data_IF_296053801140
#
_entry.id   IF_296053801140
#
_cell.length_a   1.000
_cell.length_b   1.000
_cell.length_c   1.000
_cell.angle_alpha   90.00
_cell.angle_beta   90.00
_cell.angle_gamma   90.00
#
_symmetry.space_group_name_H-M   'P 1'
#
loop_
_entity.id
_entity.type
_entity.pdbx_description
1 polymer ?
#
# COMPACT_ATOMS: atom_id res chain seq x y z
N UNK A 1 43.62 29.89 -52.74
CA UNK A 1 42.47 28.67 -52.02
C UNK A 1 41.76 29.02 -50.78
N UNK A 2 40.30 29.10 -51.26
CA UNK A 2 39.14 29.80 -49.80
C UNK A 2 38.55 27.97 -49.46
N UNK A 3 39.31 28.57 -47.92
CA UNK A 3 38.65 27.47 -47.23
C UNK A 3 37.04 27.53 -46.85
N UNK A 4 35.61 26.95 -47.36
CA UNK A 4 34.78 27.16 -46.65
C UNK A 4 34.17 26.38 -45.28
N UNK A 5 33.96 26.96 -44.31
CA UNK A 5 33.75 26.84 -43.02
C UNK A 5 32.34 26.18 -42.95
N UNK A 6 31.59 25.18 -43.31
CA UNK A 6 30.30 24.06 -42.96
C UNK A 6 29.78 24.30 -41.09
N UNK A 7 29.05 25.08 -41.03
CA UNK A 7 28.29 25.22 -39.75
C UNK A 7 26.98 24.01 -39.84
N UNK A 8 27.40 22.77 -39.34
CA UNK A 8 25.65 21.71 -39.30
C UNK A 8 25.83 22.38 -37.35
N UNK A 9 24.41 23.23 -37.96
CA UNK A 9 23.30 23.72 -36.89
C UNK A 9 22.47 22.23 -36.78
N UNK A 10 22.91 21.25 -35.60
CA UNK A 10 22.22 20.47 -35.11
C UNK A 10 20.87 20.71 -34.33
N UNK A 11 19.84 20.72 -35.11
CA UNK A 11 18.40 20.97 -34.41
C UNK A 11 18.12 20.12 -33.44
N UNK A 12 17.94 20.35 -32.64
CA UNK A 12 17.76 19.18 -30.87
C UNK A 12 15.59 19.86 -31.14
N UNK A 13 15.05 18.53 -31.31
CA UNK A 13 13.81 18.63 -31.31
C UNK A 13 13.35 18.31 -29.94
N UNK A 14 13.13 19.28 -29.04
CA UNK A 14 12.69 18.91 -27.68
C UNK A 14 11.43 18.58 -27.90
N UNK A 15 11.05 17.10 -28.21
CA UNK A 15 9.26 16.65 -28.37
C UNK A 15 9.16 17.16 -27.01
N UNK A 16 8.59 18.22 -26.43
CA UNK A 16 7.81 17.98 -24.69
C UNK A 16 6.76 17.20 -25.21
N UNK A 17 6.95 15.92 -24.71
CA UNK A 17 5.56 15.21 -24.12
C UNK A 17 4.68 15.76 -22.70
N UNK A 18 3.69 16.44 -23.35
CA UNK A 18 3.03 17.19 -22.33
C UNK A 18 2.34 16.25 -21.47
N UNK A 19 2.97 16.07 -20.39
CA UNK A 19 2.11 14.77 -19.36
C UNK A 19 0.58 15.29 -19.41
N UNK A 20 0.01 14.96 -20.28
CA UNK A 20 -1.60 14.61 -19.87
C UNK A 20 -1.95 15.16 -18.24
N UNK A 21 -2.82 16.59 -18.11
CA UNK A 21 -2.98 16.81 -16.79
C UNK A 21 -4.21 15.59 -16.37
N UNK A 22 -4.22 15.16 -14.95
CA UNK A 22 -5.52 14.78 -14.29
C UNK A 22 -6.46 14.96 -14.24
N UNK A 23 -7.40 13.88 -15.00
CA UNK A 23 -8.86 13.76 -14.81
C UNK A 23 -9.31 14.70 -13.28
N UNK A 24 -10.15 15.57 -13.75
CA UNK A 24 -10.38 16.53 -12.68
C UNK A 24 -11.62 15.82 -11.96
N UNK A 25 -11.65 15.87 -10.50
CA UNK A 25 -12.71 15.20 -9.58
C UNK A 25 -13.11 16.46 -9.22
N UNK A 26 -14.76 16.21 -9.63
CA UNK A 26 -15.51 17.38 -9.05
C UNK A 26 -16.05 17.25 -7.30
N UNK A 27 -15.56 18.67 -6.58
CA UNK A 27 -16.30 18.42 -5.01
C UNK A 27 -17.76 17.43 -5.35
N UNK A 28 -18.41 16.79 -3.67
CA UNK A 28 -19.40 16.31 -3.91
C UNK A 28 -19.66 14.72 -3.15
N UNK A 29 -20.68 14.46 -3.63
CA UNK A 29 -21.08 13.15 -2.91
C UNK A 29 -20.33 11.88 -3.57
N UNK A 30 -20.06 10.87 -3.14
CA UNK A 30 -19.50 9.80 -4.00
C UNK A 30 -19.65 8.30 -3.10
N UNK A 31 -19.37 7.34 -3.49
CA UNK A 31 -19.18 6.26 -3.22
C UNK A 31 -17.62 6.25 -2.66
N UNK A 32 -17.16 6.38 -1.26
CA UNK A 32 -15.77 5.98 -1.35
C UNK A 32 -15.95 5.16 -0.22
N UNK A 33 -16.69 4.46 0.41
CA UNK A 33 -16.44 3.14 1.38
C UNK A 33 -15.71 2.34 0.73
N UNK A 34 -14.64 1.52 1.88
CA UNK A 34 -13.63 0.49 0.96
C UNK A 34 -14.96 -1.03 1.14
N UNK A 35 -14.08 -1.58 -0.41
CA UNK A 35 -15.62 -2.64 -0.44
C UNK A 35 -14.49 -3.64 0.13
N UNK A 36 -15.95 -4.82 0.07
CA UNK A 36 -15.55 -5.94 1.07
C UNK A 36 -14.67 -6.99 0.02
N UNK A 37 -14.54 -6.82 -0.93
CA UNK A 37 -13.38 -7.85 -1.50
C UNK A 37 -12.24 -6.93 -1.78
N UNK A 38 -11.21 -7.37 -1.05
CA UNK A 38 -9.81 -6.58 -1.46
C UNK A 38 -9.39 -6.40 -2.80
N UNK A 39 -9.44 -5.00 -3.28
CA UNK A 39 -8.99 -4.54 -4.18
C UNK A 39 -7.44 -4.96 -4.70
N UNK A 40 -7.05 -5.33 -6.21
CA UNK A 40 -6.24 -6.15 -6.66
C UNK A 40 -4.94 -5.60 -6.46
N UNK A 41 -3.83 -5.89 -5.85
CA UNK A 41 -2.56 -5.17 -6.08
C UNK A 41 -2.08 -4.96 -6.84
N UNK A 42 -1.54 -3.72 -6.85
CA UNK A 42 -1.36 -2.88 -8.16
C UNK A 42 0.72 -3.93 -8.17
N UNK A 43 1.14 -4.30 -7.29
CA UNK A 43 2.10 -5.39 -7.33
C UNK A 43 1.99 -6.52 -8.27
N UNK A 44 3.21 -6.84 -9.24
CA UNK A 44 3.56 -8.16 -9.85
C UNK A 44 3.24 -9.54 -9.38
N UNK A 45 3.28 -10.45 -9.89
CA UNK A 45 3.39 -11.58 -8.89
C UNK A 45 5.29 -11.81 -8.98
N UNK A 46 4.94 -12.38 -7.74
CA UNK A 46 6.52 -12.67 -7.07
C UNK A 46 7.27 -13.85 -8.04
N UNK A 47 8.76 -13.94 -8.48
CA UNK A 47 9.28 -15.29 -8.72
C UNK A 47 9.46 -15.96 -7.78
N UNK A 48 9.47 -17.42 -8.21
CA UNK A 48 9.29 -18.40 -7.05
C UNK A 48 10.79 -18.61 -6.35
N UNK A 49 11.06 -18.86 -4.79
CA UNK A 49 12.47 -19.47 -4.67
C UNK A 49 13.08 -20.77 -4.28
N UNK A 50 14.24 -20.89 -4.07
CA UNK A 50 14.82 -22.03 -3.55
C UNK A 50 13.92 -22.52 -2.41
N UNK A 51 14.00 -23.76 -1.92
CA UNK A 51 13.46 -24.42 -0.77
C UNK A 51 14.39 -23.94 0.96
N UNK A 52 15.60 -23.04 0.38
CA UNK A 52 15.83 -22.67 2.02
C UNK A 52 15.54 -21.10 1.24
N UNK A 53 14.74 -20.42 0.49
CA UNK A 53 14.52 -19.15 0.27
C UNK A 53 15.71 -17.87 0.21
N UNK A 54 16.60 -18.66 -0.49
CA UNK A 54 17.73 -17.80 -0.37
C UNK A 54 18.24 -17.16 -1.85
N UNK A 55 17.62 -18.01 -2.80
CA UNK A 55 17.90 -17.83 -4.40
C UNK A 55 16.62 -17.51 -5.40
N UNK A 56 16.29 -16.64 -6.26
CA UNK A 56 15.17 -16.66 -6.85
C UNK A 56 15.66 -17.94 -8.35
N UNK A 57 14.30 -18.56 -8.12
CA UNK A 57 14.22 -20.31 -9.38
C UNK A 57 15.06 -21.20 -8.28
N UNK A 58 14.97 -22.12 -9.20
CA UNK A 58 15.62 -24.02 -8.51
C UNK A 58 15.26 -24.95 -8.91
N UNK A 59 15.39 -26.08 -8.56
CA UNK A 59 15.13 -27.88 -8.86
C UNK A 59 13.84 -27.77 -7.73
N UNK A 60 13.59 -26.94 -6.49
CA UNK A 60 12.46 -27.13 -6.13
C UNK A 60 11.75 -25.80 -6.06
N UNK A 61 11.03 -25.24 -6.70
CA UNK A 61 10.59 -23.82 -6.44
C UNK A 61 9.69 -23.85 -5.66
N UNK A 62 9.66 -22.87 -4.10
CA UNK A 62 8.79 -22.35 -2.95
C UNK A 62 8.12 -21.32 -4.08
N UNK A 63 7.03 -20.97 -3.87
CA UNK A 63 5.75 -20.43 -4.59
C UNK A 63 6.03 -19.24 -3.05
N UNK A 64 5.72 -17.87 -3.21
CA UNK A 64 6.12 -17.07 -2.42
C UNK A 64 5.00 -15.57 -2.57
N UNK A 65 4.53 -15.06 -2.12
CA UNK A 65 3.77 -14.37 -1.74
C UNK A 65 3.44 -12.88 -0.83
N UNK A 66 3.27 -12.09 -1.15
CA UNK A 66 3.36 -10.78 -0.07
C UNK A 66 2.42 -10.90 0.87
N UNK A 67 2.36 -10.85 2.01
CA UNK A 67 1.88 -11.16 3.20
C UNK A 67 1.40 -10.08 4.43
N UNK A 68 -0.27 -9.93 4.36
CA UNK A 68 -0.46 -8.44 5.32
C UNK A 68 0.00 -8.25 6.72
N UNK A 69 0.69 -7.60 7.21
CA UNK A 69 0.57 -7.92 8.86
C UNK A 69 -0.41 -7.22 9.60
N UNK A 70 -0.85 -6.21 9.62
CA UNK A 70 -2.21 -5.87 9.83
C UNK A 70 -3.38 -5.95 8.46
N UNK A 71 -4.27 -7.02 9.25
CA UNK A 71 -5.16 -7.83 7.97
C UNK A 71 -5.94 -6.87 7.11
N UNK A 72 -6.48 -6.90 6.00
CA UNK A 72 -7.16 -5.77 5.00
C UNK A 72 -8.21 -5.75 5.77
N UNK A 73 -8.53 -6.72 6.02
CA UNK A 73 -10.68 -6.52 6.58
C UNK A 73 -10.46 -5.46 7.94
N UNK A 74 -9.58 -5.35 8.92
CA UNK A 74 -9.17 -4.82 10.00
C UNK A 74 -9.09 -3.01 9.19
N UNK A 75 -8.38 -3.28 8.18
CA UNK A 75 -7.78 -1.22 7.60
C UNK A 75 -9.05 -1.19 7.14
N UNK A 76 -10.00 -2.00 6.07
CA UNK A 76 -11.13 -1.54 5.53
C UNK A 76 -12.23 -1.23 6.59
N UNK A 77 -12.53 -2.04 7.68
CA UNK A 77 -13.56 -1.92 8.62
C UNK A 77 -13.09 -0.84 9.69
N UNK A 78 -11.40 -0.51 9.86
CA UNK A 78 -11.12 1.02 10.56
C UNK A 78 -11.38 1.74 9.66
N UNK A 79 -11.23 2.24 8.34
CA UNK A 79 -11.43 3.09 7.52
C UNK A 79 -12.61 3.77 7.25
N UNK A 80 -14.08 2.70 6.79
CA UNK A 80 -15.05 2.65 6.49
C UNK A 80 -15.93 2.80 8.36
N UNK A 81 -15.82 3.01 9.35
CA UNK A 81 -15.56 3.01 10.42
C UNK A 81 -15.53 4.65 10.81
N UNK A 82 -14.27 5.00 10.39
CA UNK A 82 -13.84 6.39 10.58
C UNK A 82 -14.61 6.87 9.54
N UNK A 83 -14.68 6.82 8.14
CA UNK A 83 -15.47 7.52 7.42
C UNK A 83 -17.02 7.77 7.79
N UNK A 84 -17.74 6.56 8.61
CA UNK A 84 -19.35 6.90 8.98
C UNK A 84 -19.30 7.61 10.07
N UNK A 85 -18.05 7.94 11.24
CA UNK A 85 -18.17 9.06 11.73
C UNK A 85 -17.50 10.61 11.74
N UNK A 86 -17.58 10.67 10.09
CA UNK A 86 -16.30 11.52 10.07
C UNK A 86 -15.60 12.11 10.41
N UNK A 87 -14.49 11.17 10.89
CA UNK A 87 -13.64 11.01 11.84
C UNK A 87 -12.04 11.17 10.44
N UNK A 88 -12.24 10.88 9.53
CA UNK A 88 -10.97 10.61 8.63
C UNK A 88 -10.19 12.05 8.23
N UNK A 89 -11.24 13.20 8.64
CA UNK A 89 -9.67 14.58 8.70
C UNK A 89 -8.71 14.33 9.90
N UNK A 90 -8.97 13.18 11.02
CA UNK A 90 -8.52 13.02 12.11
C UNK A 90 -7.02 12.06 11.79
N UNK A 91 -7.26 11.15 10.81
CA UNK A 91 -6.17 10.68 9.80
C UNK A 91 -5.05 11.37 9.33
N UNK A 92 -4.98 12.66 9.12
CA UNK A 92 -4.60 13.41 7.99
C UNK A 92 -3.15 12.58 8.00
N UNK A 93 -2.28 12.83 9.43
CA UNK A 93 -1.00 12.20 9.17
C UNK A 93 -1.09 10.96 8.17
N UNK A 94 -1.65 9.88 8.09
CA UNK A 94 -1.27 8.65 7.13
C UNK A 94 -2.18 9.16 5.83
N UNK A 95 -2.85 10.09 5.64
CA UNK A 95 -3.32 9.99 4.32
C UNK A 95 -1.97 11.02 3.56
N UNK A 96 -1.74 11.92 4.46
CA UNK A 96 -0.68 12.72 3.66
C UNK A 96 0.21 12.14 3.14
N UNK A 97 1.17 10.98 4.49
CA UNK A 97 1.83 10.18 4.45
C UNK A 97 1.96 9.66 3.11
N UNK A 98 0.98 8.94 2.93
CA UNK A 98 0.11 7.88 1.81
C UNK A 98 0.58 8.70 0.39
N UNK A 99 -0.04 9.87 0.21
CA UNK A 99 0.03 10.66 -0.88
C UNK A 99 1.30 11.64 -1.44
N UNK A 100 1.80 11.51 -0.42
CA UNK A 100 3.34 11.61 -0.43
C UNK A 100 4.67 10.68 -1.18
N UNK A 101 3.88 10.16 -0.76
CA UNK A 101 4.86 8.39 -1.09
C UNK A 101 4.36 7.54 -2.08
N UNK A 102 2.99 7.63 -3.03
CA UNK A 102 2.62 7.00 -4.05
C UNK A 102 3.62 6.69 -5.09
N UNK A 103 4.23 7.91 -5.60
CA UNK A 103 5.02 7.67 -6.58
C UNK A 103 6.57 6.90 -5.55
N UNK A 104 6.89 7.05 -4.48
CA UNK A 104 7.96 5.87 -4.29
C UNK A 104 7.51 4.50 -4.05
N UNK A 105 5.85 4.06 -3.76
CA UNK A 105 5.18 3.06 -3.03
C UNK A 105 5.37 2.29 -4.42
N UNK A 106 4.98 2.85 -6.03
CA UNK A 106 4.90 2.71 -7.40
C UNK A 106 5.94 2.07 -8.00
N UNK A 107 6.98 3.02 -7.89
CA UNK A 107 8.23 2.40 -8.36
C UNK A 107 9.06 1.53 -7.58
N UNK A 108 8.78 1.27 -5.83
CA UNK A 108 9.60 0.36 -4.86
C UNK A 108 8.67 -1.45 -5.63
N UNK A 109 7.37 -1.34 -5.55
CA UNK A 109 6.27 -2.27 -5.51
C UNK A 109 6.51 -2.63 -7.48
N UNK A 110 6.91 -1.76 -8.44
CA UNK A 110 7.41 -2.22 -10.07
C UNK A 110 5.49 -2.32 -10.16
N UNK A 111 4.89 -1.06 -9.44
CA UNK A 111 3.66 -1.32 -9.91
C UNK A 111 3.33 -0.34 -11.71
N UNK A 112 2.75 -0.90 -12.85
CA UNK A 112 2.16 -0.57 -13.68
C UNK A 112 1.23 0.61 -13.57
N UNK A 113 1.46 2.23 -12.85
CA UNK A 113 0.56 3.04 -12.54
C UNK A 113 1.26 4.49 -13.60
N UNK A 114 0.43 5.08 -14.26
CA UNK A 114 0.80 5.93 -15.04
C UNK A 114 1.03 7.37 -13.81
N UNK A 115 1.36 8.42 -14.19
CA UNK A 115 1.26 9.62 -13.86
C UNK A 115 0.50 10.25 -13.19
N UNK A 116 -0.65 9.99 -14.33
CA UNK A 116 -2.29 10.51 -14.31
C UNK A 116 -2.90 10.36 -13.35
N UNK A 117 -2.45 8.91 -13.06
CA UNK A 117 -3.25 7.92 -11.79
C UNK A 117 -2.56 8.25 -10.52
N UNK A 118 -1.64 8.22 -10.33
CA UNK A 118 -0.46 9.12 -9.38
C UNK A 118 -1.29 10.14 -8.73
N UNK A 119 -0.90 11.36 -9.97
CA UNK A 119 -1.79 12.61 -9.51
C UNK A 119 -3.02 12.66 -8.98
N UNK A 120 -4.02 12.36 -9.88
CA UNK A 120 -5.26 11.89 -9.23
C UNK A 120 -5.51 11.21 -7.91
N UNK A 121 -5.21 10.05 -7.96
CA UNK A 121 -4.95 9.62 -6.67
C UNK A 121 -4.63 10.40 -5.39
N UNK A 122 -3.50 11.23 -5.58
CA UNK A 122 -3.20 12.19 -4.72
C UNK A 122 -3.85 13.33 -4.33
N UNK A 123 -4.89 13.82 -5.50
CA UNK A 123 -5.65 14.81 -5.16
C UNK A 123 -7.23 14.10 -4.57
N UNK A 124 -7.64 13.40 -4.98
CA UNK A 124 -8.58 12.94 -4.23
C UNK A 124 -8.38 12.16 -3.01
N UNK A 125 -7.21 11.49 -2.29
CA UNK A 125 -6.57 11.62 -0.79
C UNK A 125 -7.10 13.32 -0.06
N UNK A 126 -6.39 14.43 -0.89
CA UNK A 126 -6.51 15.78 -0.49
C UNK A 126 -8.23 15.94 -0.63
N UNK A 127 -8.81 15.32 -1.27
CA UNK A 127 -10.39 15.70 -1.05
C UNK A 127 -10.64 15.25 -0.13
N UNK A 128 -10.69 14.19 0.20
CA UNK A 128 -11.18 13.23 1.06
C UNK A 128 -10.82 13.89 2.41
N UNK A 129 -9.65 14.24 2.63
CA UNK A 129 -9.23 14.46 3.94
C UNK A 129 -9.51 15.91 4.40
N UNK A 130 -9.69 17.13 3.44
CA UNK A 130 -11.01 18.46 3.47
C UNK A 130 -12.24 18.16 3.18
N UNK A 131 -12.80 16.90 3.43
CA UNK A 131 -14.16 17.25 3.49
C UNK A 131 -14.92 17.72 1.88
N UNK A 132 -14.10 17.59 1.10
CA UNK A 132 -15.01 18.18 -0.26
C UNK A 132 -15.15 17.25 -1.25
N UNK A 133 -14.80 15.79 -0.88
CA UNK A 133 -15.36 14.43 -1.11
C UNK A 133 -15.96 13.99 -0.06
N UNK A 134 -17.36 13.73 -0.10
CA UNK A 134 -18.08 13.14 0.86
C UNK A 134 -18.96 11.64 0.62
N UNK A 135 -18.97 11.22 1.59
CA UNK A 135 -19.29 9.66 1.58
C UNK A 135 -20.72 9.64 0.98
N UNK A 136 -21.33 8.89 -0.12
CA UNK A 136 -22.77 8.32 0.23
C UNK A 136 -22.77 7.35 -1.27
N UNK A 137 -23.09 5.86 -0.39
CA UNK A 137 -23.05 4.71 -0.58
C UNK A 137 -23.86 4.28 -2.19
N UNK A 138 -24.84 4.86 -2.51
CA UNK A 138 -25.60 5.26 -3.58
C UNK A 138 -25.16 5.87 -4.97
N UNK A 139 -23.97 6.58 -4.50
CA UNK A 139 -23.50 7.43 -5.72
C UNK A 139 -22.49 6.42 -6.64
N UNK A 140 -21.26 6.83 -7.97
CA UNK A 140 -20.57 6.10 -8.20
C UNK A 140 -18.92 6.33 -7.40
N UNK A 141 -18.45 5.78 -7.63
CA UNK A 141 -16.62 5.95 -7.15
C UNK A 141 -16.15 6.94 -8.21
N UNK A 142 -15.67 7.72 -7.39
CA UNK A 142 -14.75 8.72 -7.69
C UNK A 142 -13.85 8.41 -8.69
N UNK A 143 -13.78 8.91 -10.09
CA UNK A 143 -12.24 8.46 -10.40
C UNK A 143 -10.90 8.35 -9.53
N UNK A 144 -10.43 7.17 -9.86
CA UNK A 144 -8.70 7.56 -8.84
C UNK A 144 -8.77 6.54 -7.41
N UNK A 145 -10.22 5.76 -7.33
CA UNK A 145 -10.66 5.52 -5.86
C UNK A 145 -10.17 4.17 -5.62
N UNK A 146 -10.21 3.36 -6.41
CA UNK A 146 -9.11 2.13 -6.98
C UNK A 146 -7.73 1.67 -6.92
N UNK A 147 -7.21 3.18 -7.05
CA UNK A 147 -6.03 3.41 -7.01
C UNK A 147 -5.70 3.69 -5.75
N UNK A 148 -6.55 4.48 -4.88
CA UNK A 148 -6.40 5.02 -3.80
C UNK A 148 -6.63 3.98 -2.78
N UNK A 149 -7.73 2.94 -3.03
CA UNK A 149 -8.04 1.48 -2.49
C UNK A 149 -6.67 0.87 -2.27
N UNK A 150 -6.31 0.28 -3.27
CA UNK A 150 -5.19 -0.44 -3.37
C UNK A 150 -4.11 -0.24 -2.84
N UNK A 151 -3.69 1.09 -2.78
CA UNK A 151 -2.12 1.35 -2.06
C UNK A 151 -2.56 1.65 -0.44
N UNK A 152 -3.95 1.78 -0.37
CA UNK A 152 -3.99 2.29 1.19
C UNK A 152 -4.23 0.49 1.67
N UNK A 153 -5.02 -0.39 0.72
CA UNK A 153 -4.81 -1.91 1.33
C UNK A 153 -3.03 -2.47 1.08
N UNK A 154 -2.36 -1.97 0.07
CA UNK A 154 -1.17 -2.44 0.03
C UNK A 154 -0.67 -1.79 0.54
N UNK A 155 -0.31 -0.97 1.43
CA UNK A 155 0.97 -0.25 2.20
C UNK A 155 2.25 -1.12 2.33
N UNK A 156 3.69 -0.56 1.05
CA UNK A 156 4.37 -1.69 1.49
C UNK A 156 5.04 -1.86 2.87
N UNK A 157 5.02 -1.15 3.94
CA UNK A 157 5.32 -0.94 5.18
C UNK A 157 3.93 -1.97 6.32
N UNK A 158 3.37 -2.04 5.09
CA UNK A 158 2.21 -3.30 6.13
C UNK A 158 2.51 -4.98 5.87
N UNK A 159 3.41 -4.89 5.01
CA UNK A 159 3.51 -5.94 3.94
C UNK A 159 5.14 -6.80 3.82
N UNK A 160 4.87 -8.12 3.95
CA UNK A 160 6.12 -8.55 4.25
C UNK A 160 6.07 -9.99 2.83
N UNK A 161 7.31 -9.97 2.35
CA UNK A 161 7.62 -11.40 1.59
C UNK A 161 8.24 -12.68 2.21
N UNK A 162 6.88 -13.98 2.05
CA UNK A 162 7.01 -15.01 2.71
C UNK A 162 6.39 -15.99 1.56
N UNK A 163 6.80 -17.39 2.27
CA UNK A 163 6.27 -18.31 1.30
C UNK A 163 4.70 -18.66 1.00
N UNK A 164 3.89 -19.30 0.39
CA UNK A 164 2.20 -19.31 0.57
C UNK A 164 1.98 -20.43 1.28
N UNK A 165 2.76 -22.07 0.94
CA UNK A 165 2.45 -23.10 1.83
C UNK A 165 2.97 -22.48 3.24
N UNK A 166 2.33 -21.97 3.91
CA UNK A 166 2.46 -21.64 5.37
C UNK A 166 1.16 -22.49 6.63
N UNK A 167 1.69 -22.93 6.73
CA UNK A 167 1.14 -23.50 8.22
C UNK A 167 0.72 -22.64 9.65
N UNK A 168 1.09 -22.15 9.68
CA UNK A 168 0.87 -20.28 10.58
C UNK A 168 0.57 -19.27 9.65
N UNK A 169 -0.03 -19.21 8.59
CA UNK A 169 -0.93 -17.86 7.92
C UNK A 169 -2.33 -17.70 8.54
N UNK A 170 -2.55 -16.67 9.70
CA UNK A 170 -3.61 -16.16 10.29
C UNK A 170 -4.31 -15.49 9.39
N UNK A 171 -4.23 -16.00 8.16
CA UNK A 171 -5.24 -15.53 7.17
C UNK A 171 -5.64 -14.14 7.76
N UNK A 172 -6.79 -13.79 7.66
CA UNK A 172 -7.56 -12.47 8.02
C UNK A 172 -7.15 -11.97 9.70
N UNK A 173 -6.80 -12.52 9.94
CA UNK A 173 -6.41 -12.04 11.41
C UNK A 173 -4.89 -11.24 11.45
N UNK A 174 -3.90 -11.02 13.04
CA UNK A 174 -3.05 -9.88 12.73
C UNK A 174 -2.21 -11.17 12.89
N UNK A 175 -0.84 -10.90 11.84
CA UNK A 175 0.23 -11.89 11.88
C UNK A 175 1.09 -11.56 13.20
N UNK A 176 0.60 -12.20 14.03
CA UNK A 176 1.26 -12.26 15.81
C UNK A 176 3.01 -12.50 15.58
N UNK A 177 3.36 -13.10 14.58
CA UNK A 177 4.84 -13.40 14.30
C UNK A 177 5.57 -12.50 13.35
N UNK A 178 5.03 -11.80 13.04
CA UNK A 178 5.70 -10.75 12.12
C UNK A 178 6.85 -10.32 12.87
N UNK A 179 7.25 -10.18 14.02
CA UNK A 179 8.10 -9.79 14.69
C UNK A 179 9.32 -9.91 14.57
N UNK A 180 9.44 -11.29 13.94
CA UNK A 180 11.05 -11.77 13.58
C UNK A 180 11.33 -11.03 12.26
N UNK A 181 10.17 -10.53 11.32
CA UNK A 181 10.41 -9.67 9.79
C UNK A 181 10.65 -8.37 9.71
N UNK A 182 10.14 -8.25 11.15
CA UNK A 182 9.92 -6.02 11.37
C UNK A 182 10.76 -6.02 12.28
N UNK A 183 10.98 -6.65 13.21
CA UNK A 183 12.52 -6.41 14.31
C UNK A 183 11.35 -5.41 15.72
N UNK A 184 12.10 -4.87 15.76
CA UNK A 184 11.69 -3.23 16.99
C UNK A 184 10.68 -2.89 16.51
N UNK A 185 10.18 -2.89 15.10
CA UNK A 185 9.16 -2.38 14.89
C UNK A 185 7.57 -3.00 14.70
N UNK A 186 7.55 -4.45 15.07
CA UNK A 186 7.03 -4.95 15.68
C UNK A 186 5.84 -4.26 17.07
N UNK A 187 5.95 -3.42 17.73
CA UNK A 187 5.60 -2.97 18.98
C UNK A 187 4.29 -2.10 18.00
N UNK A 188 4.50 -1.32 16.99
CA UNK A 188 3.94 -0.68 16.28
C UNK A 188 2.86 -0.99 15.79
N UNK A 189 2.82 -1.99 15.22
CA UNK A 189 1.71 -2.91 14.13
C UNK A 189 0.94 -3.57 15.54
N UNK A 190 1.53 -3.92 16.75
CA UNK A 190 0.88 -4.48 17.46
C UNK A 190 -0.76 -3.47 18.24
N UNK A 191 0.55 -2.47 18.18
CA UNK A 191 -0.50 -1.01 18.70
C UNK A 191 -1.67 -0.69 18.62
N UNK A 192 -1.37 -0.58 16.72
CA UNK A 192 -2.21 -0.39 15.73
C UNK A 192 -3.22 -1.14 15.74
N UNK A 193 -3.01 -2.11 15.40
CA UNK A 193 -3.77 -3.34 15.52
C UNK A 193 -4.78 -3.80 16.38
N UNK A 194 -4.48 -3.53 17.80
CA UNK A 194 -5.22 -3.38 19.03
C UNK A 194 -6.25 -2.22 18.63
N UNK A 195 -5.71 -0.92 18.81
CA UNK A 195 -6.02 0.21 18.52
C UNK A 195 -7.51 0.49 17.76
N UNK A 196 -7.33 -0.26 16.61
CA UNK A 196 -8.16 -0.01 15.01
C UNK A 196 -9.09 -1.05 15.56
N UNK A 197 -8.80 -2.41 16.63
CA UNK A 197 -10.17 -3.45 16.87
C UNK A 197 -10.85 -2.49 17.47
N UNK A 198 -10.39 -1.82 18.75
CA UNK A 198 -10.67 -0.98 19.68
C UNK A 198 -11.96 0.09 19.19
N UNK A 199 -11.42 0.80 18.32
CA UNK A 199 -11.88 1.97 17.79
C UNK A 199 -12.90 1.17 16.58
N UNK A 200 -12.42 0.21 16.25
CA UNK A 200 -14.31 0.00 15.14
C UNK A 200 -15.05 -1.07 15.61
N UNK A 201 -14.90 -1.18 17.22
CA UNK A 201 -15.73 -1.88 18.01
C UNK A 201 -16.37 -0.84 18.79
N UNK A 202 -15.66 0.51 19.31
CA UNK A 202 -16.68 1.07 20.45
C UNK A 202 -16.81 2.16 19.97
N UNK A 203 -15.61 2.90 18.71
CA UNK A 203 -16.43 4.53 18.55
C UNK A 203 -15.47 5.01 19.07
N UNK A 204 -14.51 4.72 19.93
CA UNK A 204 -13.62 5.61 20.83
C UNK A 204 -12.48 6.39 19.90
N UNK A 205 -13.29 7.72 19.95
CA UNK A 205 -12.45 8.84 19.04
C UNK A 205 -10.69 9.03 19.78
N UNK A 206 -10.62 8.90 21.02
CA UNK A 206 -9.25 9.59 21.53
C UNK A 206 -8.15 8.38 21.20
N UNK A 207 -8.43 7.35 20.74
CA UNK A 207 -7.96 6.40 20.02
C UNK A 207 -7.29 6.55 18.65
N UNK A 208 -7.91 7.59 17.53
CA UNK A 208 -7.60 8.25 16.60
C UNK A 208 -6.27 8.74 16.44
N UNK A 209 -5.62 9.54 17.52
CA UNK A 209 -4.35 10.03 17.33
C UNK A 209 -3.30 8.89 17.51
N UNK A 210 -3.56 8.23 18.08
CA UNK A 210 -2.42 6.88 18.16
C UNK A 210 -2.53 6.17 16.97
N UNK A 211 -3.95 5.70 16.50
CA UNK A 211 -3.85 4.97 15.44
C UNK A 211 -3.36 6.04 13.95
N UNK A 212 -3.54 7.03 13.83
CA UNK A 212 -2.90 8.00 12.78
C UNK A 212 -1.46 8.15 13.28
N UNK A 213 -0.92 8.27 14.33
CA UNK A 213 0.28 8.22 14.54
C UNK A 213 1.56 6.61 13.82
N UNK A 214 0.94 5.58 14.13
CA UNK A 214 1.27 4.77 13.99
C UNK A 214 1.17 4.02 12.93
N UNK A 215 -0.24 4.52 12.19
CA UNK A 215 -0.02 4.36 10.92
C UNK A 215 0.48 4.88 9.53
N UNK A 216 0.80 6.52 10.37
CA UNK A 216 1.71 7.40 9.42
C UNK A 216 3.05 6.63 9.82
N UNK A 217 3.54 6.24 10.73
CA UNK A 217 5.32 5.53 10.86
C UNK A 217 5.33 4.01 9.97
N UNK A 218 4.05 3.63 9.80
CA UNK A 218 3.86 2.64 9.06
C UNK A 218 4.16 3.44 7.44
N UNK A 219 3.23 3.64 6.89
CA UNK A 219 2.96 4.16 5.73
C UNK A 219 4.43 4.80 4.97
N UNK A 220 5.32 5.78 6.07
CA UNK A 220 6.66 6.34 5.70
C UNK A 220 7.89 4.73 5.15
N UNK A 221 7.38 3.51 5.33
CA UNK A 221 8.40 2.44 4.70
C UNK A 221 7.54 2.20 3.20
N UNK A 222 8.41 2.62 2.69
CA UNK A 222 8.37 2.52 0.87
C UNK A 222 8.52 1.40 0.35
N UNK A 223 9.19 0.48 0.84
CA UNK A 223 9.21 -0.97 0.44
C UNK A 223 8.42 -1.84 1.46
N UNK A 224 8.01 -3.05 0.40
CA UNK A 224 8.13 -4.19 1.48
C UNK A 224 9.53 -5.14 2.29
N UNK A 225 8.70 -5.49 3.69
CA UNK A 225 9.91 -6.05 4.17
C UNK A 225 10.40 -7.38 3.40
N UNK A 226 11.43 -7.67 2.94
CA UNK A 226 11.93 -8.65 1.95
C UNK A 226 11.88 -10.09 2.07
N UNK A 227 12.23 -10.87 1.48
CA UNK A 227 12.22 -12.71 2.22
C UNK A 227 13.86 -12.78 2.69
N UNK A 228 13.56 -13.27 4.06
CA UNK A 228 15.00 -13.63 4.47
C UNK A 228 14.55 -14.90 4.94
N UNK A 229 15.61 -16.14 4.58
CA UNK A 229 14.88 -17.26 4.61
C UNK A 229 15.46 -18.01 6.29
N UNK A 230 16.45 -16.73 6.75
CA UNK A 230 16.19 -16.90 8.17
C UNK A 230 15.35 -16.60 9.39
N UNK A 231 14.07 -16.33 8.66
CA UNK A 231 13.12 -16.18 9.44
C UNK A 231 12.07 -17.11 8.78
N UNK A 232 12.46 -18.12 8.80
CA UNK A 232 11.78 -19.55 8.19
C UNK A 232 12.47 -20.71 8.78
N UNK A 233 11.22 -21.72 9.23
CA UNK A 233 11.50 -23.41 9.63
C UNK A 233 10.80 -23.85 8.71
N UNK A 234 11.25 -25.00 7.83
CA UNK A 234 10.80 -25.64 7.06
C UNK A 234 10.00 -27.52 8.13
N UNK A 235 8.77 -27.59 8.08
CA UNK A 235 8.04 -28.63 8.97
C UNK A 235 8.68 -29.66 8.17
N UNK A 236 8.67 -31.03 9.02
CA UNK A 236 8.76 -32.25 8.13
C UNK A 236 7.99 -32.01 7.11
N UNK A 237 6.60 -31.45 7.70
CA UNK A 237 5.42 -31.81 6.32
C UNK A 237 5.27 -31.21 5.17
N UNK A 238 6.71 -30.09 4.98
CA UNK A 238 7.00 -29.17 3.90
C UNK A 238 6.57 -27.54 4.11
N UNK A 239 5.93 -27.34 4.81
CA UNK A 239 4.99 -26.52 5.01
C UNK A 239 6.30 -25.36 5.66
N UNK A 240 6.21 -24.04 5.50
CA UNK A 240 6.76 -22.94 6.31
C UNK A 240 6.00 -22.27 7.59
N UNK A 241 6.96 -21.93 8.61
CA UNK A 241 6.45 -21.40 9.86
C UNK A 241 7.42 -20.34 10.03
N UNK A 242 7.19 -18.95 10.45
CA UNK A 242 7.89 -18.16 10.99
C UNK A 242 8.92 -18.23 12.37
N UNK A 243 9.59 -18.19 12.52
CA UNK A 243 10.84 -18.75 13.71
C UNK A 243 10.15 -18.06 15.07
#
# INVERSE_FOLDING_TARGET
MKKALIVIAALFVFTHQALAAPRPIAAGAYKITMPNVRNGSCFPAMPNYSKDLTVAGGAEPVHVSRHHIIPYNLLRDFYNRALQENALPKLRGVFLTLRDNLRGYATAGNCAVNADDLAGTANLIDMIINGTVTNNSAAAFPDYFDDFASFYAWLPGNLFIGPTNRNDDPEDEFEARAGVVVGDNFSLYERANKNMKSYVATGDASLLLSINSDLTSIAKKKSVYPLDGHNWNLSREGNYVLR
#
